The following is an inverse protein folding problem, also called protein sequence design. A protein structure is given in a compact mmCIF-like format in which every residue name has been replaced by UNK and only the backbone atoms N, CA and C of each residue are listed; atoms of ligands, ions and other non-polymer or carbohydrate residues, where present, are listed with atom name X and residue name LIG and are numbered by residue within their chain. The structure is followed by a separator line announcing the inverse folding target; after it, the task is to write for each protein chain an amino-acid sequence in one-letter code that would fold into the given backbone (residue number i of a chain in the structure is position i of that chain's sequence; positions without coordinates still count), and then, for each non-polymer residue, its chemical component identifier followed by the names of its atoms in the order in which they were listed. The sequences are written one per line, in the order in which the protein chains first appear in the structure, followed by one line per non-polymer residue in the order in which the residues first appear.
data_IF_435408959255
#
_entry.id   IF_435408959255
#
_cell.length_a   1.000
_cell.length_b   1.000
_cell.length_c   1.000
_cell.angle_alpha   90.00
_cell.angle_beta   90.00
_cell.angle_gamma   90.00
#
_symmetry.space_group_name_H-M   'P 1'
#
loop_
_entity.id
_entity.type
_entity.pdbx_description
1 polymer ?
#
# COMPACT_ATOMS: atom_id res chain seq x y z
N UNK A 1 5.05 16.64 6.24
CA UNK A 1 6.29 15.22 6.25
C UNK A 1 4.89 14.37 5.53
N UNK A 2 5.78 13.77 4.24
CA UNK A 2 5.08 12.38 3.92
C UNK A 2 5.20 10.94 4.61
N UNK A 3 4.29 10.87 5.24
CA UNK A 3 3.68 10.30 5.85
C UNK A 3 4.01 8.72 5.37
N UNK A 4 4.74 7.72 5.76
CA UNK A 4 5.00 6.47 5.26
C UNK A 4 3.95 5.88 5.08
N UNK A 5 3.37 5.50 4.30
CA UNK A 5 1.91 4.92 4.06
C UNK A 5 1.82 3.82 2.96
N UNK A 6 1.40 2.49 3.31
CA UNK A 6 1.21 1.56 2.30
C UNK A 6 -0.03 0.55 2.08
N UNK A 7 -0.19 0.16 1.14
CA UNK A 7 -1.05 -0.49 0.88
C UNK A 7 -0.97 -2.20 0.22
N UNK A 8 -1.56 -2.92 0.62
CA UNK A 8 -1.76 -4.43 1.11
C UNK A 8 -2.74 -4.88 0.57
N UNK A 9 -2.65 -6.08 -0.36
CA UNK A 9 -4.16 -7.25 -0.37
C UNK A 9 -4.02 -7.93 1.14
N UNK A 10 -5.49 -7.80 1.56
CA UNK A 10 -5.65 -8.53 2.50
C UNK A 10 -5.06 -9.99 3.02
N UNK A 11 -5.41 -10.83 4.11
CA UNK A 11 -5.01 -12.00 3.95
C UNK A 11 -5.45 -12.74 3.28
N UNK A 12 -7.19 -12.95 3.61
CA UNK A 12 -7.70 -13.97 3.07
C UNK A 12 -8.34 -12.85 2.07
N UNK A 13 -8.05 -12.30 1.33
CA UNK A 13 -8.15 -11.58 -0.54
C UNK A 13 -9.16 -12.66 -0.78
N UNK A 14 -8.67 -13.77 -1.37
CA UNK A 14 -9.50 -14.51 -2.14
C UNK A 14 -10.83 -14.81 -1.94
N UNK A 15 -10.95 -14.87 -0.41
CA UNK A 15 -12.47 -15.23 -0.23
C UNK A 15 -13.66 -13.77 -0.01
N UNK A 16 -12.49 -12.48 -0.29
CA UNK A 16 -13.69 -11.32 -0.29
C UNK A 16 -13.92 -11.06 -1.92
N UNK A 17 -15.12 -9.84 -1.97
CA UNK A 17 -15.46 -9.06 -3.00
C UNK A 17 -13.93 -8.40 -3.50
N UNK A 18 -13.92 -8.32 -4.62
CA UNK A 18 -12.94 -7.32 -5.50
C UNK A 18 -12.46 -5.95 -4.28
N UNK A 19 -13.31 -4.94 -4.28
CA UNK A 19 -13.39 -4.20 -3.42
C UNK A 19 -12.98 -3.74 -2.04
N UNK A 20 -12.94 -4.98 -1.31
CA UNK A 20 -12.21 -5.02 -0.11
C UNK A 20 -11.04 -6.03 0.31
N UNK A 21 -10.29 -6.25 -1.27
CA UNK A 21 -8.85 -6.60 -1.42
C UNK A 21 -7.68 -6.06 -0.99
N UNK A 22 -7.70 -4.36 -1.12
CA UNK A 22 -7.18 -3.96 -0.92
C UNK A 22 -7.14 -2.83 0.24
N UNK A 23 -6.22 -2.84 1.68
CA UNK A 23 -6.26 -1.78 2.72
C UNK A 23 -5.19 -0.81 2.53
N UNK A 24 -5.30 0.50 2.76
CA UNK A 24 -4.35 1.97 3.20
C UNK A 24 -4.56 1.63 4.52
N UNK A 25 -2.86 2.46 4.89
CA UNK A 25 -2.58 2.84 5.99
C UNK A 25 -1.19 2.63 6.08
N UNK A 26 -0.61 2.68 7.90
CA UNK A 26 0.65 2.14 8.09
C UNK A 26 0.57 0.94 8.18
N UNK A 27 1.83 0.63 8.45
CA UNK A 27 2.45 -0.80 8.19
C UNK A 27 2.76 -1.17 10.15
N UNK A 28 2.20 -2.31 9.72
CA UNK A 28 2.85 -2.75 11.53
C UNK A 28 3.42 -4.85 11.53
N UNK A 29 4.23 -4.67 12.32
CA UNK A 29 4.37 -6.41 12.64
C UNK A 29 4.19 -6.72 14.00
N UNK A 30 3.69 -7.44 14.70
CA UNK A 30 3.18 -8.31 15.64
C UNK A 30 4.38 -8.28 16.66
N UNK A 31 5.81 -8.57 15.90
CA UNK A 31 6.98 -8.48 16.91
C UNK A 31 7.07 -9.77 17.41
N UNK A 32 6.55 -10.93 16.43
CA UNK A 32 6.85 -12.53 17.21
C UNK A 32 7.60 -13.04 15.94
N UNK A 33 8.50 -14.02 17.03
CA UNK A 33 9.34 -14.52 16.54
C UNK A 33 9.57 -15.22 15.06
N UNK A 34 8.45 -16.12 14.60
CA UNK A 34 7.89 -16.68 13.72
C UNK A 34 6.40 -17.71 14.37
N UNK A 35 5.44 -18.24 13.18
CA UNK A 35 4.86 -17.53 11.91
C UNK A 35 5.14 -15.51 12.20
N UNK A 36 5.95 -14.82 11.36
CA UNK A 36 5.67 -13.16 11.30
C UNK A 36 4.44 -12.94 10.28
N UNK A 37 3.67 -12.23 11.46
CA UNK A 37 2.37 -11.28 10.47
C UNK A 37 2.68 -9.90 10.49
N UNK A 38 2.20 -9.36 9.58
CA UNK A 38 1.56 -8.08 9.15
C UNK A 38 0.54 -7.23 9.36
N UNK A 39 0.56 -6.15 9.36
CA UNK A 39 -0.87 -5.50 9.20
C UNK A 39 -0.72 -4.33 9.27
N UNK A 40 -1.88 -3.61 8.23
CA UNK A 40 -2.11 -2.29 7.80
C UNK A 40 -3.34 -1.96 8.46
N UNK A 41 -3.25 -1.00 9.15
CA UNK A 41 -3.91 0.17 9.45
C UNK A 41 -3.97 1.55 10.07
N UNK A 42 -4.58 1.84 11.14
CA UNK A 42 -4.36 3.34 11.80
C UNK A 42 -4.50 2.86 13.38
N UNK A 43 -3.66 3.81 14.28
CA UNK A 43 -3.77 3.61 15.95
C UNK A 43 -4.67 4.83 16.09
N UNK A 44 -5.71 4.73 16.84
CA UNK A 44 -6.27 5.77 18.13
C UNK A 44 -5.76 6.02 18.95
N UNK A 45 -5.71 7.00 20.02
CA UNK A 45 -5.13 7.32 21.57
C UNK A 45 -6.21 7.58 21.89
N UNK A 46 -6.76 6.89 22.79
CA UNK A 46 -7.94 7.56 23.62
C UNK A 46 -7.62 7.75 25.46
N UNK A 47 -8.06 7.87 26.09
CA UNK A 47 -8.09 7.56 27.83
C UNK A 47 -8.20 6.39 27.86
N UNK A 48 -7.25 6.21 29.01
CA UNK A 48 -7.59 4.87 29.82
C UNK A 48 -8.50 4.89 30.78
N UNK A 49 -9.05 3.78 30.66
CA UNK A 49 -10.11 3.35 31.31
C UNK A 49 -10.31 2.59 32.62
N UNK A 50 -9.00 1.62 32.52
CA UNK A 50 -8.88 0.46 33.50
C UNK A 50 -8.12 1.37 35.47
N UNK A 51 -7.85 0.45 35.51
CA UNK A 51 -7.28 0.65 37.09
C UNK A 51 -5.85 1.05 37.20
N UNK A 52 -4.81 0.65 36.08
CA UNK A 52 -3.85 0.72 36.08
C UNK A 52 -3.25 2.35 36.56
N UNK A 53 -2.17 2.66 36.71
CA UNK A 53 -1.81 3.89 36.60
C UNK A 53 -1.77 5.21 35.13
N UNK A 54 -1.99 4.29 34.27
CA UNK A 54 -1.91 4.42 32.48
C UNK A 54 -2.85 5.83 32.06
N UNK A 55 -2.33 6.64 31.27
CA UNK A 55 -2.98 8.23 31.38
C UNK A 55 -3.71 7.56 29.69
N UNK A 56 -3.45 6.64 29.19
CA UNK A 56 -3.57 6.77 27.66
C UNK A 56 -3.77 4.74 27.28
N UNK A 57 -4.56 4.94 26.02
CA UNK A 57 -4.82 3.46 25.69
C UNK A 57 -4.65 4.04 24.02
N UNK A 58 -3.72 2.85 23.50
CA UNK A 58 -3.27 2.60 22.06
C UNK A 58 -4.30 1.19 21.43
N UNK A 59 -5.13 1.98 20.51
CA UNK A 59 -5.96 1.08 19.73
C UNK A 59 -5.86 0.92 18.34
N UNK A 60 -5.58 -0.07 17.75
CA UNK A 60 -6.04 -0.06 15.90
C UNK A 60 -6.91 0.04 15.76
N UNK A 61 -7.38 0.94 14.89
CA UNK A 61 -8.65 1.16 14.16
C UNK A 61 -8.38 0.56 12.10
N UNK A 62 -9.23 0.03 11.51
CA UNK A 62 -9.17 -0.53 10.60
C UNK A 62 -8.00 -1.73 9.94
N UNK A 63 -7.67 -2.34 11.23
CA UNK A 63 -6.28 -2.90 11.56
C UNK A 63 -6.58 -4.36 10.86
N UNK A 64 -5.85 -4.95 9.50
CA UNK A 64 -6.26 -5.71 9.11
C UNK A 64 -4.75 -6.79 8.53
N UNK A 65 -5.14 -7.98 8.90
CA UNK A 65 -4.01 -8.95 8.52
C UNK A 65 -3.44 -8.78 6.50
N UNK A 66 -2.51 -8.57 6.46
CA UNK A 66 -2.28 -8.34 5.25
C UNK A 66 -1.54 -9.58 4.30
N UNK A 67 -1.58 -9.92 3.21
CA UNK A 67 -0.30 -10.55 2.28
C UNK A 67 0.52 -9.67 1.86
N UNK A 68 1.80 -9.80 2.66
CA UNK A 68 2.96 -9.42 2.84
C UNK A 68 3.77 -9.01 1.03
N UNK A 69 3.21 -10.43 0.47
CA UNK A 69 3.73 -10.30 -0.97
C UNK A 69 3.30 -9.64 -2.02
N UNK A 70 2.15 -8.65 -1.53
CA UNK A 70 1.01 -7.20 -1.91
C UNK A 70 1.91 -6.12 -1.53
N UNK A 71 2.90 -5.96 -0.82
CA UNK A 71 2.66 -4.48 -0.21
C UNK A 71 3.33 -3.49 -0.87
N UNK A 72 3.01 -2.73 -0.86
CA UNK A 72 3.07 -1.79 -1.80
C UNK A 72 3.32 -0.22 -1.09
N UNK A 73 4.56 0.76 -0.95
CA UNK A 73 4.77 1.79 -0.65
C UNK A 73 4.60 3.19 -1.40
N UNK A 74 3.43 4.04 -0.70
CA UNK A 74 3.25 5.13 -1.53
C UNK A 74 4.15 6.08 -1.36
N UNK A 75 4.48 6.54 -2.94
CA UNK A 75 5.80 7.50 -3.81
C UNK A 75 5.47 8.03 -3.44
N UNK A 76 4.73 8.78 -2.60
CA UNK A 76 4.34 10.91 -2.53
C UNK A 76 3.81 11.60 -3.62
N UNK A 77 3.18 10.75 -4.87
CA UNK A 77 3.05 11.12 -6.18
C UNK A 77 1.38 10.99 -6.22
N UNK A 78 0.77 11.95 -7.15
CA UNK A 78 -0.42 11.37 -7.68
C UNK A 78 -0.48 11.45 -9.48
N UNK A 79 -1.29 10.88 -10.15
CA UNK A 79 -1.49 10.94 -11.43
C UNK A 79 -2.11 11.88 -12.08
N UNK A 80 -2.11 12.07 -13.42
CA UNK A 80 -2.84 13.26 -13.70
C UNK A 80 -4.31 13.16 -13.19
N UNK A 81 -5.23 12.30 -12.79
CA UNK A 81 -6.16 12.31 -12.28
C UNK A 81 -6.40 12.24 -10.80
N UNK A 82 -5.39 12.76 -10.27
CA UNK A 82 -4.94 13.02 -8.41
C UNK A 82 -5.06 11.55 -7.91
N UNK A 83 -5.15 10.44 -8.47
CA UNK A 83 -5.34 9.16 -7.69
C UNK A 83 -3.39 9.09 -6.82
N UNK A 84 -3.37 8.68 -5.90
CA UNK A 84 -2.35 7.85 -5.61
C UNK A 84 -1.31 6.61 -6.40
N UNK A 85 -0.43 6.80 -6.59
CA UNK A 85 0.52 6.10 -7.16
C UNK A 85 1.74 5.37 -6.09
N UNK A 86 1.44 3.77 -6.09
CA UNK A 86 2.42 3.34 -5.32
C UNK A 86 2.66 2.26 -6.09
N UNK A 87 3.95 2.08 -5.30
CA UNK A 87 4.87 1.08 -5.80
C UNK A 87 4.25 0.00 -6.22
N UNK A 88 5.15 -0.40 -7.65
CA UNK A 88 4.12 -1.43 -8.45
C UNK A 88 3.19 -1.30 -9.40
N UNK A 89 2.54 -0.04 -9.22
CA UNK A 89 1.34 0.36 -10.35
C UNK A 89 2.25 0.27 -11.36
N UNK A 90 1.42 0.19 -12.58
CA UNK A 90 1.26 0.46 -13.57
C UNK A 90 0.56 1.83 -14.62
N UNK A 91 1.35 2.41 -15.14
CA UNK A 91 1.22 4.04 -15.67
C UNK A 91 1.04 4.14 -17.10
N UNK A 92 -0.06 4.16 -17.46
CA UNK A 92 -0.47 4.44 -19.05
C UNK A 92 -0.61 3.46 -19.98
N UNK A 93 0.86 2.29 -19.81
CA UNK A 93 1.00 0.74 -20.39
C UNK A 93 0.83 -0.15 -19.22
N UNK A 94 0.30 -1.40 -19.81
CA UNK A 94 0.92 -2.76 -18.65
C UNK A 94 2.54 -2.71 -18.06
N UNK A 95 3.52 -2.18 -19.18
CA UNK A 95 4.41 -2.03 -19.38
C UNK A 95 5.47 -1.34 -18.03
N UNK A 96 5.08 -0.51 -18.24
CA UNK A 96 4.93 0.86 -17.23
C UNK A 96 5.19 0.61 -15.79
N UNK A 97 5.95 -0.04 -15.24
CA UNK A 97 5.92 -0.44 -13.72
C UNK A 97 6.52 0.99 -12.92
N UNK A 98 5.78 0.69 -11.85
CA UNK A 98 6.29 1.77 -11.08
C UNK A 98 7.70 1.11 -9.87
N UNK A 99 8.38 1.71 -10.00
CA UNK A 99 10.26 0.73 -8.94
C UNK A 99 10.64 1.44 -8.30
N UNK A 100 10.89 1.22 -6.97
CA UNK A 100 12.09 1.78 -6.17
C UNK A 100 13.62 1.75 -6.56
N UNK A 101 14.16 2.52 -7.19
CA UNK A 101 15.43 1.89 -7.85
C UNK A 101 16.78 3.21 -7.36
N UNK A 102 17.81 2.67 -6.81
CA UNK A 102 18.84 3.85 -6.59
C UNK A 102 18.15 5.25 -5.58
N UNK A 103 17.20 4.95 -4.99
CA UNK A 103 17.00 5.79 -3.82
C UNK A 103 15.70 7.07 -4.88
N UNK A 104 15.49 6.40 -5.79
CA UNK A 104 14.33 7.27 -6.74
C UNK A 104 13.14 6.45 -6.76
N UNK A 105 12.03 6.92 -7.09
CA UNK A 105 11.01 5.95 -8.11
C UNK A 105 11.05 6.06 -9.53
N UNK A 106 10.94 5.29 -9.93
CA UNK A 106 11.22 4.98 -11.66
C UNK A 106 10.29 4.15 -12.27
N UNK A 107 9.78 4.46 -13.46
CA UNK A 107 8.93 3.63 -14.74
C UNK A 107 10.15 2.80 -15.10
N UNK A 108 10.35 1.55 -15.05
CA UNK A 108 10.79 0.68 -16.19
C UNK A 108 12.41 0.48 -15.84
N UNK A 109 13.14 1.52 -14.84
CA UNK A 109 14.08 1.33 -14.27
C UNK A 109 15.03 2.31 -14.43
N UNK A 110 14.65 3.34 -15.45
CA UNK A 110 15.49 4.38 -16.01
C UNK A 110 14.93 5.78 -15.89
N UNK A 111 13.48 5.59 -16.17
CA UNK A 111 12.30 7.05 -16.40
C UNK A 111 12.01 7.14 -15.12
N UNK A 112 12.46 8.35 -14.79
CA UNK A 112 11.96 8.98 -13.18
C UNK A 112 10.38 9.44 -13.34
N UNK A 113 9.67 8.87 -11.95
CA UNK A 113 8.51 8.90 -12.09
C UNK A 113 8.08 10.54 -11.78
N UNK A 114 8.68 11.41 -11.02
CA UNK A 114 8.53 12.82 -11.05
C UNK A 114 8.14 13.38 -12.33
N UNK A 115 8.56 12.41 -13.53
CA UNK A 115 7.69 13.63 -14.70
C UNK A 115 6.52 13.14 -15.07
N UNK A 116 6.88 11.76 -15.19
CA UNK A 116 5.67 10.78 -15.86
C UNK A 116 4.33 10.90 -14.89
N UNK A 117 4.44 11.30 -13.69
CA UNK A 117 3.41 10.98 -12.51
C UNK A 117 2.00 11.81 -13.15
N UNK A 118 2.33 13.05 -13.57
CA UNK A 118 1.57 14.21 -13.73
C UNK A 118 0.66 13.71 -14.97
N UNK A 119 1.54 12.90 -16.38
CA UNK A 119 0.85 12.92 -17.88
C UNK A 119 0.34 11.70 -17.67
N UNK A 120 0.73 10.42 -17.00
CA UNK A 120 -0.05 9.35 -17.22
C UNK A 120 -1.11 8.75 -16.10
N UNK A 121 -1.68 7.86 -16.12
CA UNK A 121 -2.87 7.41 -15.29
C UNK A 121 -2.36 6.18 -15.01
N UNK A 122 -2.69 6.08 -13.58
CA UNK A 122 -2.48 4.57 -12.99
C UNK A 122 -4.15 3.55 -13.49
N UNK A 123 -3.40 2.54 -14.26
CA UNK A 123 -4.39 1.79 -15.02
C UNK A 123 -4.62 0.37 -14.23
N UNK A 124 -3.44 0.35 -13.00
CA UNK A 124 -3.72 -1.14 -12.45
C UNK A 124 -2.65 -1.35 -11.76
N UNK A 125 -2.07 -2.06 -10.90
CA UNK A 125 -0.88 -2.86 -10.51
C UNK A 125 -0.68 -4.19 -10.47
N UNK A 126 0.62 -4.32 -10.46
CA UNK A 126 0.77 -5.82 -10.93
C UNK A 126 0.60 -7.25 -10.18
N UNK A 127 -0.07 -6.93 -8.73
CA UNK A 127 -0.67 -7.83 -8.17
C UNK A 127 -3.11 -7.91 -8.57
N UNK A 128 -2.91 -6.83 -9.51
CA UNK A 128 -4.16 -6.91 -9.76
C UNK A 128 -4.37 -8.67 -10.72
N UNK A 129 -5.59 -9.04 -11.28
CA UNK A 129 -5.89 -10.15 -12.11
C UNK A 129 -5.05 -9.76 -13.43
N UNK A 130 -4.42 -10.89 -13.51
CA UNK A 130 -3.36 -11.58 -14.56
C UNK A 130 -4.35 -10.98 -16.37
N UNK A 131 -5.68 -11.06 -16.41
CA UNK A 131 -6.53 -10.46 -17.21
C UNK A 131 -6.20 -8.68 -17.79
N UNK A 132 -6.00 -8.19 -16.93
CA UNK A 132 -5.15 -6.83 -16.90
C UNK A 132 -4.04 -6.51 -17.87
N UNK A 133 -3.82 -7.56 -17.93
CA UNK A 133 -2.26 -7.74 -18.57
C UNK A 133 -2.13 -8.37 -19.85
N UNK A 134 -3.20 -8.89 -20.27
CA UNK A 134 -2.96 -8.87 -21.02
C UNK A 134 -3.91 -7.94 -22.33
N UNK A 135 -2.82 -8.17 -23.26
CA UNK A 135 -3.24 -6.94 -24.66
C UNK A 135 -4.33 -7.51 -25.86
N UNK A 136 -5.06 -6.84 -26.00
CA UNK A 136 -5.94 -7.04 -27.35
C UNK A 136 -4.87 -6.86 -28.57
#
# INVERSE_FOLDING_TARGET
MNRDLFKAKRKSWKELPKEEWWVEGYLFDDGMPEPKHYFIGGIIVKPYEGTACDKWNVVGIDFYEIDINTLCQYTGLTDKNGKKIWENDLLGHKLNRVEFLNGTYCINGDRSLFFEANTNEVIGNIFDNQEMLEVE
#
